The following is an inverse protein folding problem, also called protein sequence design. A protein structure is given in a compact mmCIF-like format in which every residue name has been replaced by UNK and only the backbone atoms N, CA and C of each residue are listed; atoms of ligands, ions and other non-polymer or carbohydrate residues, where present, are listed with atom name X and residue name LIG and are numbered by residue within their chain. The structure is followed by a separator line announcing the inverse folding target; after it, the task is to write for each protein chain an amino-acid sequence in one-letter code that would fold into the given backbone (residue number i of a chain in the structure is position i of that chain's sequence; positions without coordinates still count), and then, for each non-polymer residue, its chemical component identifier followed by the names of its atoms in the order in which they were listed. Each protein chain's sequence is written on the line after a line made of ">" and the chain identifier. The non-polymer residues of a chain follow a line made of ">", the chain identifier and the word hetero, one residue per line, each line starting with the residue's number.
data_IF_665732350583
#
_entry.id   IF_665732350583
#
_cell.length_a   1.000
_cell.length_b   1.000
_cell.length_c   1.000
_cell.angle_alpha   90.00
_cell.angle_beta   90.00
_cell.angle_gamma   90.00
#
_symmetry.space_group_name_H-M   'P 1'
#
loop_
_entity.id
_entity.type
_entity.pdbx_description
1 polymer ?
#
# COMPACT_ATOMS: atom_id res chain seq x y z
N UNK A 1 -6.05 12.01 3.37
CA UNK A 1 -4.73 11.88 4.01
C UNK A 1 -3.65 11.34 3.25
N UNK A 2 -2.84 12.08 2.55
CA UNK A 2 -1.81 11.77 1.28
C UNK A 2 -0.37 11.17 2.04
N UNK A 3 -0.48 9.86 1.46
CA UNK A 3 1.03 9.18 1.80
C UNK A 3 2.00 9.68 1.17
N UNK A 4 2.82 9.76 1.35
CA UNK A 4 5.08 10.74 0.60
C UNK A 4 4.97 9.18 0.04
N UNK A 5 4.47 8.57 -1.08
CA UNK A 5 4.91 7.50 -2.26
C UNK A 5 6.73 7.40 -1.74
N UNK A 6 7.27 8.81 -2.23
CA UNK A 6 9.06 8.97 -1.89
C UNK A 6 9.43 8.38 -0.77
N UNK A 7 8.92 9.00 0.35
CA UNK A 7 9.80 8.40 2.24
C UNK A 7 9.37 7.33 1.83
N UNK A 8 7.44 6.98 1.90
CA UNK A 8 7.42 5.30 1.72
C UNK A 8 8.35 4.02 0.96
N UNK A 9 8.48 4.42 -0.18
CA UNK A 9 9.52 3.34 -1.26
C UNK A 9 10.50 3.90 -0.44
N UNK A 10 11.54 4.76 0.02
CA UNK A 10 12.59 4.79 0.00
C UNK A 10 13.03 3.69 1.37
N UNK A 11 11.70 4.00 2.45
CA UNK A 11 11.94 3.38 3.83
C UNK A 11 11.47 1.47 3.38
N UNK A 12 10.95 1.58 2.69
CA UNK A 12 10.29 0.23 2.11
C UNK A 12 11.53 -0.55 1.31
N UNK A 13 12.18 0.42 0.54
CA UNK A 13 13.89 -0.12 -0.05
C UNK A 13 14.35 -0.65 0.86
N UNK A 14 14.74 -0.09 2.12
CA UNK A 14 15.83 -0.50 3.41
C UNK A 14 15.12 -1.81 4.18
N UNK A 15 13.96 -2.57 3.84
CA UNK A 15 13.56 -4.06 4.39
C UNK A 15 13.84 -4.68 2.84
N UNK A 16 15.23 -5.23 2.96
CA UNK A 16 15.42 -6.31 1.85
C UNK A 16 15.26 -7.07 1.87
N UNK A 17 14.72 -8.11 2.77
CA UNK A 17 14.34 -9.16 3.43
C UNK A 17 12.80 -9.63 3.20
N UNK A 18 12.20 -8.71 3.41
CA UNK A 18 10.65 -8.04 3.46
C UNK A 18 10.42 -8.67 2.12
N UNK A 19 8.89 -8.88 1.52
CA UNK A 19 8.31 -8.91 0.07
C UNK A 19 8.06 -7.55 -0.17
N UNK A 20 7.82 -7.39 -1.33
CA UNK A 20 7.70 -5.90 -2.20
C UNK A 20 6.19 -4.99 -1.47
N UNK A 21 5.33 -6.16 -1.02
CA UNK A 21 4.09 -5.71 -0.57
C UNK A 21 3.93 -5.66 0.53
N UNK A 22 4.49 -6.50 1.56
CA UNK A 22 5.13 -6.34 2.82
C UNK A 22 6.05 -5.07 3.58
N UNK A 23 6.90 -4.81 2.67
CA UNK A 23 7.62 -4.03 2.71
C UNK A 23 7.21 -2.61 2.85
N UNK A 24 5.83 -2.38 1.76
CA UNK A 24 5.37 -1.09 1.46
C UNK A 24 4.29 -0.84 2.52
N UNK A 25 3.24 -1.88 2.90
CA UNK A 25 2.74 -2.19 3.94
C UNK A 25 3.32 -1.79 5.39
N UNK A 26 4.55 -2.19 5.84
CA UNK A 26 5.52 -1.88 7.26
C UNK A 26 5.33 -0.09 6.56
N UNK A 27 6.16 -0.10 5.57
CA UNK A 27 6.65 1.49 5.44
C UNK A 27 5.56 2.35 5.44
N UNK A 28 4.35 2.23 5.32
CA UNK A 28 2.59 2.99 4.94
C UNK A 28 2.29 3.32 6.14
N UNK A 29 2.57 1.88 7.27
CA UNK A 29 2.18 2.20 8.80
C UNK A 29 2.98 2.85 9.47
N UNK A 30 4.05 2.55 9.13
CA UNK A 30 5.44 3.60 9.87
C UNK A 30 5.37 5.15 9.76
N UNK A 31 4.92 5.52 8.71
CA UNK A 31 4.65 6.72 8.06
C UNK A 31 3.10 7.18 8.81
N UNK A 32 2.25 6.09 8.74
CA UNK A 32 0.64 6.70 9.14
C UNK A 32 1.07 7.04 11.39
N UNK A 33 2.34 5.96 11.50
CA UNK A 33 1.83 6.23 13.37
C UNK A 33 3.00 7.04 13.66
N UNK A 34 3.79 7.32 12.82
CA UNK A 34 4.85 7.85 13.35
C UNK A 34 6.05 7.32 13.96
N UNK A 35 5.69 5.64 14.22
CA UNK A 35 6.98 4.74 14.52
C UNK A 35 7.75 4.22 13.69
N UNK A 36 8.92 3.65 13.94
CA UNK A 36 9.40 2.94 13.14
C UNK A 36 10.21 1.24 13.31
N UNK A 37 10.50 0.99 13.12
CA UNK A 37 10.59 -0.34 12.80
C UNK A 37 9.96 -1.68 13.48
N UNK A 38 8.30 -1.08 12.58
CA UNK A 38 7.14 -2.17 12.62
C UNK A 38 7.31 -3.56 12.33
N UNK A 39 6.53 -4.37 12.73
CA UNK A 39 6.70 -5.54 12.24
C UNK A 39 5.14 -5.60 11.29
N UNK A 40 5.18 -6.42 10.75
CA UNK A 40 4.35 -6.74 9.25
C UNK A 40 3.00 -6.65 10.10
N UNK A 41 3.15 -7.70 11.27
CA UNK A 41 1.60 -7.62 12.36
C UNK A 41 1.61 -6.13 12.49
N UNK A 42 2.29 -5.84 13.41
CA UNK A 42 2.13 -4.50 13.92
C UNK A 42 1.81 -3.01 12.77
N UNK A 43 1.91 -3.18 11.77
CA UNK A 43 1.52 -2.34 10.36
C UNK A 43 0.72 -3.03 10.27
N UNK A 44 -0.50 -4.13 10.04
CA UNK A 44 -1.55 -4.26 9.88
C UNK A 44 -2.15 -3.92 10.53
N UNK A 45 -1.91 -3.74 11.98
CA UNK A 45 -2.85 -3.43 13.25
C UNK A 45 -2.79 -1.76 12.97
N UNK A 46 -2.05 -1.16 12.40
CA UNK A 46 -1.94 0.46 12.43
C UNK A 46 -3.15 0.73 11.44
N UNK A 47 -3.09 0.11 10.17
CA UNK A 47 -4.52 0.30 9.54
C UNK A 47 -5.65 0.52 9.62
N UNK A 48 -5.81 -0.56 11.07
CA UNK A 48 -7.10 -0.31 11.65
C UNK A 48 -8.22 -0.91 11.25
N UNK A 49 -8.14 -2.04 9.94
CA UNK A 49 -8.69 -2.58 9.10
C UNK A 49 -8.12 -3.28 8.36
N UNK A 50 -7.86 -5.29 8.84
CA UNK A 50 -7.22 -6.00 8.11
C UNK A 50 -7.49 -6.17 6.65
N UNK A 51 -8.73 -6.09 6.60
CA UNK A 51 -9.35 -6.06 5.24
C UNK A 51 -8.36 -4.94 4.16
N UNK A 52 -7.55 -3.80 5.01
CA UNK A 52 -7.26 -3.02 4.04
C UNK A 52 -5.68 -3.73 3.42
N UNK A 53 -5.17 -4.42 4.06
CA UNK A 53 -4.12 -5.47 3.60
C UNK A 53 -4.15 -6.40 2.65
N UNK A 54 -5.22 -7.40 2.96
CA UNK A 54 -5.92 -8.22 2.01
C UNK A 54 -6.51 -7.64 0.65
N UNK A 55 -7.04 -6.23 0.73
CA UNK A 55 -7.76 -5.31 -0.50
C UNK A 55 -5.74 -5.12 -1.24
N UNK A 56 -5.38 -4.44 0.02
CA UNK A 56 -3.62 -4.09 -1.00
C UNK A 56 -3.18 -5.29 -1.62
N UNK A 57 -3.07 -6.53 -1.11
CA UNK A 57 -2.58 -7.45 -1.92
C UNK A 57 -3.36 -7.92 -2.96
N UNK A 58 -4.51 -8.01 -3.00
CA UNK A 58 -5.42 -8.45 -4.35
C UNK A 58 -5.25 -7.51 -5.44
N UNK A 59 -5.25 -6.25 -5.15
CA UNK A 59 -5.19 -5.18 -5.86
C UNK A 59 -3.61 -5.18 -6.63
N UNK A 60 -2.17 -5.19 -5.69
CA UNK A 60 -1.14 -5.85 -6.42
C UNK A 60 -0.90 -6.78 -7.16
N UNK A 61 -1.51 -7.79 -6.95
CA UNK A 61 -1.57 -9.26 -7.67
C UNK A 61 -2.80 -8.60 -9.18
N UNK A 62 -3.50 -8.07 -8.92
CA UNK A 62 -4.70 -7.96 -10.23
C UNK A 62 -4.80 -6.82 -10.76
N UNK A 63 -3.51 -5.96 -10.37
CA UNK A 63 -3.69 -4.48 -11.07
C UNK A 63 -1.94 -4.32 -11.99
N UNK A 64 -1.93 -3.94 -13.08
CA UNK A 64 -0.88 -2.76 -13.37
C UNK A 64 -0.27 -2.02 -12.53
N UNK A 65 1.17 -1.18 -12.25
CA UNK A 65 1.23 -0.23 -11.60
C UNK A 65 0.85 0.85 -12.77
N UNK A 66 1.21 1.41 -13.75
CA UNK A 66 -0.21 1.98 -14.57
C UNK A 66 -1.45 2.30 -14.23
N UNK A 67 -2.32 1.26 -13.91
CA UNK A 67 -3.32 1.43 -13.71
C UNK A 67 -3.49 1.62 -12.19
N UNK A 68 -2.56 1.12 -11.27
CA UNK A 68 -2.82 1.91 -9.69
C UNK A 68 -2.17 3.07 -8.96
N UNK A 69 -1.50 3.98 -10.68
CA UNK A 69 -1.09 5.41 -10.25
C UNK A 69 -2.04 6.19 -10.80
N UNK A 70 -3.79 5.44 -11.26
CA UNK A 70 -4.37 6.87 -11.63
C UNK A 70 -5.20 6.53 -10.88
N UNK A 71 -5.20 5.74 -9.90
CA UNK A 71 -7.04 5.35 -9.28
C UNK A 71 -6.82 6.29 -7.50
N UNK A 72 -6.51 7.31 -7.48
CA UNK A 72 -6.38 8.08 -6.03
C UNK A 72 -6.67 9.43 -6.67
N UNK A 73 -7.19 9.64 -7.71
CA UNK A 73 -7.90 11.18 -7.42
C UNK A 73 -9.45 10.79 -7.25
N UNK A 74 -10.04 11.75 -6.90
CA UNK A 74 -11.53 11.85 -5.95
C UNK A 74 -12.96 11.16 -7.27
N UNK A 75 -12.05 10.58 -8.25
CA UNK A 75 -13.23 10.10 -9.61
C UNK A 75 -13.22 8.68 -9.54
N UNK A 76 -12.54 7.94 -8.84
CA UNK A 76 -11.92 6.33 -8.97
C UNK A 76 -11.76 5.34 -7.76
N UNK A 77 -12.58 5.99 -6.97
CA UNK A 77 -13.34 5.34 -6.11
C UNK A 77 -14.41 4.39 -6.53
N UNK A 78 -14.60 3.19 -6.19
CA UNK A 78 -15.33 2.01 -6.64
C UNK A 78 -16.00 1.80 -6.00
N UNK A 79 -17.34 2.00 -5.89
CA UNK A 79 -18.24 1.97 -4.07
C UNK A 79 -18.82 0.55 -4.46
N UNK A 80 -18.75 -0.41 -5.11
CA UNK A 80 -18.90 -1.68 -5.16
C UNK A 80 -18.16 -2.46 -4.14
N UNK A 81 -17.00 -2.12 -5.20
CA UNK A 81 -15.82 -3.05 -4.37
C UNK A 81 -15.39 -2.31 -3.00
N UNK A 82 -15.71 -0.94 -2.58
CA UNK A 82 -15.57 -1.02 -1.36
C UNK A 82 -16.27 -1.31 -0.14
N UNK A 83 -17.75 -1.74 -0.37
CA UNK A 83 -18.89 -2.36 0.23
C UNK A 83 -18.32 -3.87 0.22
N UNK A 84 -17.74 -4.66 -1.03
CA UNK A 84 -17.43 -6.09 -0.71
C UNK A 84 -16.45 -6.45 -0.05
N UNK A 85 -15.42 -5.59 0.53
CA UNK A 85 -14.09 -5.34 1.40
C UNK A 85 -14.28 -4.50 2.69
N UNK A 86 -15.46 -3.80 2.62
CA UNK A 86 -16.31 -3.22 4.20
C UNK A 86 -14.77 -2.22 4.47
N UNK A 87 -14.68 -1.52 3.56
CA UNK A 87 -13.86 -0.30 3.77
C UNK A 87 -14.45 0.91 3.30
N UNK A 88 -13.99 1.87 3.99
CA UNK A 88 -14.15 3.12 3.49
C UNK A 88 -13.25 3.80 2.46
N UNK A 89 -13.79 4.71 2.12
CA UNK A 89 -13.03 5.64 0.93
C UNK A 89 -11.60 5.66 1.27
N UNK A 90 -11.61 5.83 2.50
CA UNK A 90 -10.07 6.32 2.94
C UNK A 90 -8.64 5.20 2.96
N UNK A 91 -9.56 4.38 3.56
CA UNK A 91 -9.31 2.99 3.48
C UNK A 91 -9.03 2.76 2.01
N UNK A 92 -9.79 2.35 0.99
CA UNK A 92 -9.98 1.87 -0.49
C UNK A 92 -8.71 2.69 -0.85
N UNK A 93 -8.58 3.95 -0.81
CA UNK A 93 -7.15 4.83 -1.31
C UNK A 93 -5.86 3.91 -0.79
N UNK A 94 -5.89 3.87 0.85
CA UNK A 94 -4.86 3.31 1.29
C UNK A 94 -4.10 2.16 0.64
N UNK A 95 -5.25 1.42 0.55
CA UNK A 95 -4.73 -0.07 0.19
C UNK A 95 -4.51 -0.19 -1.51
N UNK A 96 -4.61 0.53 -2.26
CA UNK A 96 -4.42 1.32 -3.38
C UNK A 96 -3.09 2.29 -3.44
N UNK A 97 -2.59 2.97 -2.41
CA UNK A 97 -1.27 3.25 -2.44
C UNK A 97 -0.26 2.29 -1.95
N UNK A 98 -0.60 1.05 -0.90
CA UNK A 98 0.14 0.13 -0.60
C UNK A 98 0.53 -0.43 -1.77
N UNK A 99 -0.31 -0.93 -2.72
CA UNK A 99 -0.10 -1.91 -3.71
C UNK A 99 0.64 -1.08 -4.58
N UNK A 100 0.25 0.27 -5.50
CA UNK A 100 1.14 1.28 -5.86
C UNK A 100 2.79 1.11 -4.97
N UNK A 101 3.02 1.41 -3.90
CA UNK A 101 4.02 1.44 -3.22
C UNK A 101 4.45 0.03 -3.68
N UNK A 102 4.29 -0.80 -3.41
CA UNK A 102 4.68 -2.01 -4.09
C UNK A 102 5.30 -2.90 -5.15
N UNK A 103 4.72 -1.74 -6.17
CA UNK A 103 4.82 -2.05 -7.46
C UNK A 103 6.34 -1.46 -8.00
N UNK A 104 6.37 -0.41 -6.72
CA UNK A 104 7.21 0.64 -7.38
C UNK A 104 8.84 -0.11 -6.14
N UNK A 105 8.14 -0.77 -5.55
CA UNK A 105 9.19 -1.49 -5.20
C UNK A 105 10.11 -2.77 -5.94
N UNK A 106 8.93 -3.28 -5.96
CA UNK A 106 9.52 -4.66 -7.25
C UNK A 106 10.08 -3.97 -8.49
N UNK A 107 9.83 -2.88 -9.31
CA UNK A 107 10.06 -2.62 -9.86
C UNK A 107 11.76 -2.32 -9.80
N UNK A 108 11.89 -1.46 -9.38
CA UNK A 108 13.17 -1.18 -8.10
C UNK A 108 14.35 -1.65 -8.04
N UNK A 109 13.85 -3.04 -7.37
CA UNK A 109 14.62 -3.90 -7.18
C UNK A 109 15.04 -4.66 -8.46
N UNK A 110 14.16 -5.08 -9.19
CA UNK A 110 14.51 -6.03 -10.36
C UNK A 110 14.83 -4.69 -11.34
N UNK A 111 15.46 -3.86 -11.07
CA UNK A 111 15.74 -2.74 -12.18
C UNK A 111 14.83 -2.43 -13.25
N UNK A 112 13.58 -2.85 -13.42
CA UNK A 112 12.60 -2.86 -14.14
C UNK A 112 12.32 -1.06 -14.17
N UNK A 113 13.23 -0.28 -15.02
CA UNK A 113 12.71 1.18 -15.13
C UNK A 113 12.25 1.70 -16.41
#
# INVERSE_FOLDING_TARGET
>A
MAIDRQSALSKALALREEESLDAATIAVAEQLSGKANLSLGEAVGILGNDQVAELAGFLFESMSYQQLAQICDATSYDLEQAREWTVDASQYCLAHEIALIGHMIERKRESLD
#
